data_IF_138030859225
#
_entry.id   IF_138030859225
#
_cell.length_a   1.000
_cell.length_b   1.000
_cell.length_c   1.000
_cell.angle_alpha   90.00
_cell.angle_beta   90.00
_cell.angle_gamma   90.00
#
_symmetry.space_group_name_H-M   'P 1'
#
loop_
_entity.id
_entity.type
_entity.pdbx_description
1 polymer ?
#
# COMPACT_ATOMS: atom_id res chain seq x y z
N UNK A 1 27.50 -14.96 -16.45
CA UNK A 1 27.03 -16.14 -15.31
C UNK A 1 25.71 -15.35 -15.03
N UNK A 2 24.61 -16.27 -14.87
CA UNK A 2 23.36 -16.16 -13.93
C UNK A 2 23.61 -15.44 -12.38
N UNK A 3 22.99 -14.84 -12.19
CA UNK A 3 23.14 -14.19 -10.64
C UNK A 3 22.53 -14.94 -9.43
N UNK A 4 23.23 -15.47 -8.53
CA UNK A 4 22.48 -16.53 -7.29
C UNK A 4 21.07 -16.18 -7.21
N UNK A 5 19.77 -16.91 -7.04
CA UNK A 5 18.74 -16.52 -6.57
C UNK A 5 18.85 -15.92 -5.16
N UNK A 6 17.97 -15.12 -4.32
CA UNK A 6 17.84 -14.31 -3.69
C UNK A 6 16.87 -15.60 -2.73
N UNK A 7 17.56 -15.66 -1.55
CA UNK A 7 17.06 -16.81 -0.48
C UNK A 7 16.12 -16.15 0.15
N UNK A 8 14.86 -15.92 -0.02
CA UNK A 8 13.62 -15.23 0.43
C UNK A 8 12.84 -16.49 1.72
N UNK A 9 12.36 -15.84 3.10
CA UNK A 9 11.55 -16.60 4.05
C UNK A 9 10.47 -16.24 4.33
N UNK A 10 9.51 -16.33 5.12
CA UNK A 10 8.68 -15.37 5.32
C UNK A 10 8.25 -15.73 6.70
N UNK A 11 8.04 -14.95 7.58
CA UNK A 11 7.99 -14.97 9.33
C UNK A 11 6.56 -14.86 9.57
N UNK A 12 5.75 -15.24 9.40
CA UNK A 12 4.56 -15.61 10.03
C UNK A 12 3.51 -15.78 8.49
N UNK A 13 2.74 -17.22 8.31
CA UNK A 13 1.74 -18.01 6.89
C UNK A 13 0.63 -17.96 7.45
N UNK A 14 -0.14 -17.39 8.03
CA UNK A 14 -1.54 -17.03 8.25
C UNK A 14 -2.37 -17.14 6.88
N UNK A 15 -3.00 -15.56 7.05
CA UNK A 15 -4.04 -15.63 5.83
C UNK A 15 -2.97 -15.02 4.68
N UNK A 16 -2.68 -14.25 4.82
CA UNK A 16 -1.83 -13.42 3.92
C UNK A 16 -0.13 -13.93 3.45
N UNK A 17 0.76 -14.29 4.24
CA UNK A 17 1.54 -14.71 4.65
C UNK A 17 2.16 -16.23 3.61
N UNK A 18 0.77 -16.76 3.43
CA UNK A 18 0.34 -18.01 2.71
C UNK A 18 0.80 -17.45 0.95
N UNK A 19 0.49 -16.22 0.38
CA UNK A 19 0.41 -15.97 -0.65
C UNK A 19 2.02 -15.54 -1.00
N UNK A 20 2.48 -14.33 0.20
CA UNK A 20 3.93 -14.43 -0.12
C UNK A 20 4.87 -16.00 -0.25
N UNK A 21 4.76 -16.83 0.68
CA UNK A 21 5.06 -18.40 0.50
C UNK A 21 4.91 -18.52 -1.15
N UNK A 22 3.58 -18.33 -1.42
CA UNK A 22 3.11 -19.15 -2.50
C UNK A 22 4.20 -18.23 -4.16
N UNK A 23 4.40 -17.04 -3.82
CA UNK A 23 4.87 -15.86 -5.04
C UNK A 23 6.32 -16.57 -4.67
N UNK A 24 7.30 -16.32 -3.62
CA UNK A 24 8.42 -16.45 -3.92
C UNK A 24 8.69 -17.67 -4.41
N UNK A 25 8.06 -18.89 -3.80
CA UNK A 25 7.95 -20.03 -4.56
C UNK A 25 8.47 -20.32 -6.51
N UNK A 26 7.70 -19.16 -7.18
CA UNK A 26 7.70 -19.03 -8.48
C UNK A 26 8.39 -17.81 -8.71
N UNK A 27 8.86 -16.92 -8.30
CA UNK A 27 9.31 -15.53 -8.42
C UNK A 27 10.70 -15.62 -9.20
N UNK A 28 10.91 -15.40 -10.48
CA UNK A 28 12.09 -15.51 -11.18
C UNK A 28 13.52 -14.94 -10.08
N UNK A 29 14.26 -15.93 -9.93
CA UNK A 29 15.32 -15.10 -9.14
C UNK A 29 15.54 -14.72 -7.97
N UNK A 30 14.29 -15.90 -7.27
CA UNK A 30 13.63 -15.95 -5.21
C UNK A 30 14.07 -17.38 -5.43
N UNK A 31 14.12 -17.61 -3.98
CA UNK A 31 14.11 -19.11 -4.12
C UNK A 31 13.43 -19.40 -2.95
N UNK A 32 12.32 -19.85 -2.28
CA UNK A 32 11.46 -20.06 -1.25
C UNK A 32 12.63 -20.66 -0.49
N UNK A 33 13.41 -20.52 0.72
CA UNK A 33 14.30 -21.36 1.81
C UNK A 33 13.60 -22.02 2.57
N UNK A 34 12.69 -21.20 3.53
CA UNK A 34 11.62 -21.42 4.23
C UNK A 34 10.57 -21.10 4.86
N UNK A 35 9.89 -20.91 5.84
CA UNK A 35 9.32 -20.36 7.12
C UNK A 35 9.02 -19.97 8.43
N UNK A 36 8.69 -19.29 9.37
CA UNK A 36 8.83 -19.04 10.68
C UNK A 36 7.07 -19.08 11.13
N UNK A 37 6.95 -20.05 11.21
CA UNK A 37 5.46 -20.38 11.83
C UNK A 37 5.44 -21.17 13.61
N UNK A 38 4.68 -20.13 14.15
CA UNK A 38 4.23 -20.42 15.56
C UNK A 38 3.03 -21.62 15.91
N UNK A 39 2.31 -22.20 14.71
CA UNK A 39 1.44 -22.93 14.66
C UNK A 39 1.93 -24.44 13.61
N UNK A 40 1.87 -25.41 14.78
CA UNK A 40 2.85 -26.75 13.96
C UNK A 40 1.65 -27.00 12.77
N UNK A 41 0.40 -27.08 13.24
CA UNK A 41 -0.14 -27.62 11.82
C UNK A 41 -0.40 -26.86 10.73
N UNK A 42 -0.61 -25.30 10.94
CA UNK A 42 0.14 -24.58 9.39
C UNK A 42 0.92 -24.31 8.80
N UNK A 43 2.52 -24.54 9.62
CA UNK A 43 3.95 -24.64 9.39
C UNK A 43 3.57 -26.16 8.60
N UNK A 44 3.06 -27.25 9.00
CA UNK A 44 3.18 -28.45 8.81
C UNK A 44 2.54 -28.36 7.19
N UNK A 45 1.10 -27.79 6.71
CA UNK A 45 0.52 -27.20 5.54
C UNK A 45 1.67 -26.48 4.84
N UNK A 46 1.94 -25.67 4.98
CA UNK A 46 2.64 -24.96 4.10
C UNK A 46 3.74 -25.25 3.85
N UNK A 47 4.85 -26.26 4.22
CA UNK A 47 5.98 -26.51 3.97
C UNK A 47 5.91 -27.67 2.95
N UNK A 48 4.71 -28.32 3.18
CA UNK A 48 3.67 -29.74 2.15
C UNK A 48 3.65 -29.08 0.90
N UNK A 49 2.69 -28.21 0.58
CA UNK A 49 2.13 -27.46 -0.23
C UNK A 49 3.21 -26.87 -0.97
N UNK A 50 4.66 -25.94 -0.56
CA UNK A 50 5.67 -25.27 -1.29
C UNK A 50 6.66 -25.80 -0.87
N UNK A 51 6.76 -27.61 -0.83
CA UNK A 51 8.04 -27.81 -0.29
C UNK A 51 8.91 -26.85 0.28
N UNK A 52 8.59 -26.38 1.15
CA UNK A 52 9.47 -25.74 2.00
C UNK A 52 10.15 -26.25 3.51
N UNK A 53 11.07 -25.45 3.83
CA UNK A 53 11.47 -25.99 5.30
C UNK A 53 10.94 -25.17 6.39
N UNK A 54 10.60 -25.71 7.89
CA UNK A 54 10.37 -24.71 8.73
C UNK A 54 11.79 -24.81 9.55
N UNK A 55 11.97 -23.83 9.81
CA UNK A 55 12.53 -22.69 10.93
C UNK A 55 11.69 -22.98 12.12
N UNK A 56 12.83 -23.14 13.46
CA UNK A 56 12.06 -23.15 15.05
C UNK A 56 12.54 -21.68 15.07
N UNK A 57 13.39 -21.32 14.70
CA UNK A 57 13.57 -19.55 15.19
C UNK A 57 13.33 -18.59 14.10
N UNK A 58 13.59 -17.30 14.67
CA UNK A 58 13.69 -15.90 13.67
C UNK A 58 14.96 -15.82 13.57
N UNK A 59 16.02 -16.39 14.38
CA UNK A 59 17.34 -16.17 14.03
C UNK A 59 17.78 -17.52 13.49
N UNK A 60 17.13 -18.81 12.95
CA UNK A 60 17.38 -19.95 12.46
C UNK A 60 16.94 -19.48 10.87
N UNK A 61 15.77 -18.40 10.60
CA UNK A 61 15.49 -18.32 9.84
C UNK A 61 16.67 -17.27 9.01
N UNK A 62 16.89 -16.43 9.74
CA UNK A 62 17.78 -15.28 9.67
C UNK A 62 18.91 -15.52 8.74
N UNK A 63 18.96 -16.91 9.49
CA UNK A 63 20.84 -17.15 8.97
C UNK A 63 21.15 -18.23 7.67
N UNK A 64 19.54 -18.49 7.99
CA UNK A 64 19.21 -19.00 5.88
C UNK A 64 19.35 -18.78 4.98
N UNK A 65 18.52 -17.17 4.61
CA UNK A 65 17.81 -16.46 4.62
C UNK A 65 18.62 -14.79 3.89
N UNK A 66 18.58 -14.13 2.90
CA UNK A 66 19.12 -13.17 2.17
C UNK A 66 17.93 -12.31 2.52
N UNK A 67 16.93 -12.15 2.51
CA UNK A 67 15.25 -11.71 2.60
C UNK A 67 14.35 -12.19 3.01
N UNK A 68 13.70 -11.82 3.96
CA UNK A 68 12.51 -12.03 4.87
C UNK A 68 10.93 -11.04 4.47
N UNK A 69 10.10 -11.62 3.94
CA UNK A 69 8.93 -11.40 4.84
C UNK A 69 8.56 -11.20 6.21
N UNK A 70 8.04 -9.74 6.61
CA UNK A 70 7.22 -10.03 7.93
C UNK A 70 5.90 -10.05 7.93
N UNK A 71 5.27 -11.28 7.98
CA UNK A 71 3.60 -11.17 7.87
C UNK A 71 2.82 -11.87 9.23
N UNK A 72 3.08 -10.84 9.75
CA UNK A 72 2.38 -11.49 11.52
C UNK A 72 1.93 -10.27 12.06
N UNK A 73 0.74 -10.07 12.47
CA UNK A 73 0.42 -9.33 13.48
C UNK A 73 0.85 -8.31 13.36
N UNK A 74 0.24 -6.60 13.21
CA UNK A 74 1.16 -5.30 13.40
C UNK A 74 1.72 -5.13 14.70
N UNK A 75 1.30 -5.32 15.95
CA UNK A 75 2.11 -5.33 17.46
C UNK A 75 3.12 -6.28 17.65
N UNK A 76 3.24 -7.43 16.49
CA UNK A 76 4.49 -8.35 16.35
C UNK A 76 5.63 -7.63 15.32
N UNK A 77 5.31 -6.98 14.40
CA UNK A 77 6.19 -6.30 13.60
C UNK A 77 7.54 -6.29 14.10
N UNK A 78 7.79 -5.10 15.04
CA UNK A 78 9.14 -4.70 15.57
C UNK A 78 9.87 -6.12 16.38
N UNK A 79 8.51 -7.16 17.13
CA UNK A 79 9.57 -8.33 17.59
C UNK A 79 9.95 -9.69 16.51
N UNK A 80 9.97 -9.17 15.72
CA UNK A 80 10.03 -10.38 14.58
C UNK A 80 10.90 -9.32 13.66
N UNK A 81 11.45 -8.38 13.26
CA UNK A 81 12.24 -7.85 12.00
C UNK A 81 13.07 -7.44 13.26
N UNK A 82 13.76 -7.11 13.98
CA UNK A 82 14.88 -6.51 14.96
C UNK A 82 15.62 -8.34 15.24
N UNK A 83 15.24 -9.51 15.36
CA UNK A 83 15.99 -10.38 15.32
C UNK A 83 16.68 -10.75 13.74
N UNK A 84 16.08 -10.69 12.95
CA UNK A 84 15.88 -10.97 11.48
C UNK A 84 17.08 -9.90 11.26
N UNK A 85 16.38 -8.43 11.16
CA UNK A 85 17.94 -7.34 11.32
C UNK A 85 18.92 -7.79 11.59
N UNK A 86 19.32 -8.22 12.81
CA UNK A 86 20.50 -8.11 13.53
C UNK A 86 21.19 -9.82 13.10
N UNK A 87 20.77 -10.85 11.95
CA UNK A 87 20.99 -11.57 11.09
C UNK A 87 21.58 -11.20 9.86
N UNK A 88 21.52 -9.82 9.59
CA UNK A 88 21.61 -9.03 8.29
C UNK A 88 20.40 -9.39 7.09
N UNK A 89 19.33 -9.61 7.62
CA UNK A 89 18.34 -9.84 6.49
C UNK A 89 17.53 -8.69 5.97
N UNK A 90 17.39 -8.48 4.81
CA UNK A 90 16.63 -7.56 4.21
C UNK A 90 15.39 -8.03 4.70
N UNK A 91 13.93 -6.71 4.43
CA UNK A 91 13.37 -7.06 5.04
C UNK A 91 11.92 -6.68 3.96
N UNK A 92 10.86 -7.30 3.56
CA UNK A 92 9.54 -6.75 3.37
C UNK A 92 8.51 -6.92 4.74
N UNK A 93 8.52 -5.78 5.02
CA UNK A 93 7.02 -5.79 6.41
C UNK A 93 5.69 -5.43 6.15
N UNK A 94 4.95 -6.15 6.18
CA UNK A 94 3.61 -5.77 6.30
C UNK A 94 3.41 -4.21 6.63
N UNK A 95 2.04 -3.81 6.03
CA UNK A 95 1.54 -2.78 6.12
C UNK A 95 0.64 -2.54 7.60
N UNK A 96 0.90 -1.64 8.49
CA UNK A 96 1.76 -0.40 8.89
C UNK A 96 2.78 -1.18 9.47
N UNK A 97 4.18 -0.42 8.92
CA UNK A 97 5.32 -0.82 9.31
C UNK A 97 5.60 -1.55 10.56
N UNK A 98 5.26 -0.69 11.54
CA UNK A 98 4.88 -1.25 13.43
C UNK A 98 3.75 -0.50 13.55
N UNK A 99 3.49 -0.66 15.31
CA UNK A 99 2.00 -0.58 15.96
C UNK A 99 2.30 0.87 15.81
N UNK A 100 3.68 1.48 16.06
CA UNK A 100 3.99 3.32 16.73
C UNK A 100 5.42 3.65 16.37
N UNK A 101 4.98 5.05 16.30
CA UNK A 101 6.59 5.64 15.08
C UNK A 101 7.70 5.27 16.18
N UNK A 102 7.78 4.60 17.34
CA UNK A 102 8.80 4.61 18.24
C UNK A 102 9.43 3.42 17.74
N UNK A 103 8.61 2.28 17.46
CA UNK A 103 8.78 0.99 17.14
C UNK A 103 9.61 1.45 15.71
N UNK A 104 8.65 1.60 14.95
CA UNK A 104 9.34 2.13 13.59
C UNK A 104 10.77 2.65 13.31
N UNK A 105 10.43 3.35 14.36
CA UNK A 105 12.33 4.16 14.15
C UNK A 105 13.10 3.41 14.75
N UNK A 106 13.13 2.41 15.66
CA UNK A 106 14.07 1.50 16.06
C UNK A 106 14.28 0.61 15.33
N UNK A 107 13.44 -0.05 14.08
CA UNK A 107 13.22 -0.77 13.30
C UNK A 107 14.38 -0.61 12.12
N UNK A 108 13.99 1.45 11.53
CA UNK A 108 14.94 1.81 11.09
C UNK A 108 16.38 1.96 11.38
N UNK A 109 16.63 2.40 12.66
CA UNK A 109 17.71 2.44 13.00
C UNK A 109 18.86 1.12 13.25
N UNK A 110 17.64 -0.12 13.25
CA UNK A 110 18.42 -1.47 13.27
C UNK A 110 19.02 -2.14 11.78
N UNK A 111 17.90 -1.48 10.69
CA UNK A 111 18.04 -1.64 9.32
C UNK A 111 19.60 -0.85 8.70
N UNK A 112 19.53 0.77 9.07
CA UNK A 112 20.62 1.36 8.81
C UNK A 112 21.81 0.98 9.27
N UNK A 113 21.96 0.53 10.35
CA UNK A 113 22.79 -0.04 11.28
C UNK A 113 23.46 -1.36 10.70
N UNK A 114 22.48 -2.59 9.82
CA UNK A 114 23.18 -3.89 9.43
C UNK A 114 23.57 -3.58 7.60
N UNK A 115 22.76 -2.42 7.32
CA UNK A 115 22.90 -2.05 5.63
C UNK A 115 21.93 -2.41 5.27
N UNK A 116 20.55 -3.19 5.87
CA UNK A 116 19.65 -3.37 5.16
C UNK A 116 18.92 -2.79 4.58
N UNK A 117 18.09 -3.58 3.81
CA UNK A 117 17.25 -2.69 3.35
C UNK A 117 15.29 -3.00 3.53
N UNK A 118 14.99 -2.28 3.69
CA UNK A 118 13.28 -2.43 4.50
C UNK A 118 12.25 -1.49 3.63
N UNK A 119 11.29 -2.65 2.93
CA UNK A 119 10.01 -1.90 1.78
C UNK A 119 8.84 -2.60 3.13
N UNK A 120 8.14 -1.48 2.50
CA UNK A 120 7.09 -1.68 3.24
C UNK A 120 5.66 -2.39 2.79
N UNK A 121 5.00 -3.29 2.55
CA UNK A 121 4.18 -4.04 2.01
C UNK A 121 2.22 -2.84 2.06
N UNK A 122 2.87 -1.52 1.51
CA UNK A 122 2.17 -0.98 0.51
C UNK A 122 1.38 -1.12 -1.00
N UNK A 123 0.91 -2.39 -0.60
CA UNK A 123 0.46 -3.37 -1.71
C UNK A 123 -0.27 -2.52 -3.06
N UNK A 124 -0.93 -1.14 -2.74
CA UNK A 124 -1.46 -0.66 -3.61
C UNK A 124 -0.48 0.18 -4.71
N UNK A 125 0.74 0.38 -4.26
CA UNK A 125 2.23 1.16 -4.92
C UNK A 125 2.38 0.42 -6.02
N UNK A 126 2.06 -1.29 -6.07
CA UNK A 126 2.73 -2.26 -7.23
C UNK A 126 1.39 -2.40 -8.12
N UNK A 127 0.33 -2.04 -7.99
CA UNK A 127 -0.87 -2.04 -8.37
C UNK A 127 -0.44 -1.11 -10.16
N UNK A 128 -0.75 -1.93 -11.01
CA UNK A 128 -0.59 -1.33 -12.43
C UNK A 128 -1.09 -0.23 -12.34
N UNK A 129 -2.28 -0.15 -12.11
CA UNK A 129 -2.91 1.17 -11.66
C UNK A 129 -1.87 2.39 -11.14
N UNK A 130 -1.54 2.43 -10.63
CA UNK A 130 0.17 3.44 -9.45
C UNK A 130 1.00 3.70 -10.67
N UNK A 131 1.56 2.61 -11.51
CA UNK A 131 2.60 2.85 -12.53
C UNK A 131 2.16 3.88 -13.50
N UNK A 132 0.61 4.18 -13.90
CA UNK A 132 0.02 4.77 -14.64
C UNK A 132 0.09 5.93 -14.03
N UNK A 133 -0.66 6.09 -13.05
CA UNK A 133 -0.05 7.47 -12.52
C UNK A 133 0.85 8.02 -12.40
N UNK A 134 2.30 7.28 -11.48
CA UNK A 134 3.25 7.67 -11.64
C UNK A 134 3.94 8.67 -13.01
N UNK A 135 3.30 8.06 -14.04
CA UNK A 135 4.05 8.34 -15.49
C UNK A 135 3.20 9.61 -16.26
N UNK A 136 2.02 10.44 -15.53
CA UNK A 136 1.18 10.53 -15.91
C UNK A 136 0.88 12.24 -14.82
N UNK A 137 1.24 11.66 -13.64
CA UNK A 137 0.53 12.84 -12.26
C UNK A 137 1.92 13.97 -12.84
N UNK A 138 1.95 15.12 -12.37
CA UNK A 138 2.64 16.16 -12.77
C UNK A 138 2.51 16.98 -11.17
N UNK A 139 1.39 17.81 -11.40
CA UNK A 139 1.08 19.01 -10.58
C UNK A 139 -0.55 18.45 -9.66
N UNK A 140 -0.19 17.55 -9.15
CA UNK A 140 -1.99 17.44 -8.62
C UNK A 140 -2.51 18.36 -7.73
N UNK A 141 -3.72 18.75 -8.04
CA UNK A 141 -3.87 20.09 -7.45
C UNK A 141 -4.90 19.95 -6.29
N UNK A 142 -6.13 18.65 -7.08
CA UNK A 142 -7.03 18.15 -6.20
C UNK A 142 -7.28 16.72 -6.23
N UNK A 143 -7.44 16.08 -4.98
CA UNK A 143 -7.36 14.27 -5.12
C UNK A 143 -8.66 13.85 -4.40
N UNK A 144 -9.26 12.87 -4.81
CA UNK A 144 -10.27 12.75 -3.97
C UNK A 144 -9.75 10.65 -3.71
N UNK A 145 -10.06 10.04 -2.92
CA UNK A 145 -9.80 8.85 -2.84
C UNK A 145 -11.35 8.19 -2.06
N UNK A 146 -11.67 7.16 -2.75
CA UNK A 146 -12.52 6.01 -1.66
C UNK A 146 -12.23 5.39 -1.39
N UNK A 147 -11.67 4.57 -0.45
CA UNK A 147 -12.22 3.10 -0.28
C UNK A 147 -12.75 2.34 0.64
N UNK A 148 -13.87 1.44 0.21
CA UNK A 148 -14.86 0.78 0.81
C UNK A 148 -15.13 -0.42 1.23
N UNK A 149 -15.18 -1.18 1.92
CA UNK A 149 -15.58 -2.49 2.34
C UNK A 149 -16.70 -2.72 2.71
N UNK A 150 -17.45 -4.24 2.98
CA UNK A 150 -18.47 -4.49 4.08
C UNK A 150 -17.89 -5.03 5.13
N UNK A 151 -18.52 -5.22 5.92
CA UNK A 151 -18.33 -5.54 7.46
C UNK A 151 -17.85 -6.68 7.44
N UNK A 152 -16.44 -7.18 8.30
CA UNK A 152 -16.03 -8.48 8.77
C UNK A 152 -15.38 -8.47 9.41
N UNK A 153 -15.95 -8.92 10.67
CA UNK A 153 -15.66 -9.73 12.09
C UNK A 153 -14.34 -9.53 12.47
N UNK A 154 -13.35 -10.15 11.53
CA UNK A 154 -11.82 -9.39 11.27
C UNK A 154 -11.32 -8.91 11.13
N UNK A 155 -10.25 -8.15 11.54
CA UNK A 155 -9.61 -6.77 11.55
C UNK A 155 -10.72 -5.31 11.65
N UNK A 156 -11.18 -6.03 12.47
CA UNK A 156 -11.75 -5.04 14.00
C UNK A 156 -10.63 -4.52 14.88
N UNK A 157 -9.83 -4.87 15.16
CA UNK A 157 -9.01 -4.39 16.62
C UNK A 157 -8.15 -3.19 16.14
N UNK A 158 -8.13 -2.87 14.84
CA UNK A 158 -7.52 -1.40 14.66
C UNK A 158 -8.93 -0.60 14.13
N UNK A 159 -8.96 0.69 13.73
CA UNK A 159 -9.44 1.86 12.95
C UNK A 159 -9.37 1.76 11.21
N UNK A 160 -10.14 1.86 10.64
CA UNK A 160 -10.34 1.91 8.98
C UNK A 160 -9.40 2.91 8.76
N UNK A 161 -8.69 4.07 9.65
CA UNK A 161 -7.36 4.58 8.74
C UNK A 161 -6.76 3.78 8.98
N UNK A 162 -5.86 2.67 9.91
CA UNK A 162 -4.33 2.51 10.32
C UNK A 162 -5.00 0.74 9.24
N UNK A 163 -6.21 0.46 8.92
CA UNK A 163 -6.44 -0.85 7.87
C UNK A 163 -6.56 -0.30 6.78
N UNK A 164 -7.45 0.60 5.99
CA UNK A 164 -7.93 1.00 4.59
C UNK A 164 -7.33 2.04 4.27
N UNK A 165 -7.55 3.26 5.12
CA UNK A 165 -6.86 4.53 4.50
C UNK A 165 -5.48 4.69 4.30
N UNK A 166 -4.65 4.11 4.95
CA UNK A 166 -3.41 4.21 4.60
C UNK A 166 -2.90 3.89 3.48
N UNK A 167 -3.81 2.81 2.78
CA UNK A 167 -2.70 2.68 1.59
C UNK A 167 -3.38 4.22 0.46
N UNK A 168 -4.37 4.61 1.02
CA UNK A 168 -4.74 5.69 -0.01
C UNK A 168 -3.57 7.04 0.50
N UNK A 169 -3.53 6.94 1.99
CA UNK A 169 -2.20 7.99 2.29
C UNK A 169 -1.03 8.02 1.89
N UNK A 170 -0.70 6.55 1.51
CA UNK A 170 0.89 6.03 0.74
C UNK A 170 0.71 6.92 -0.48
N UNK A 171 -0.55 6.51 -1.05
CA UNK A 171 -0.81 6.86 -2.64
C UNK A 171 -0.15 8.65 -2.61
N UNK A 172 -0.96 8.82 -1.84
CA UNK A 172 -1.31 10.82 -1.79
C UNK A 172 0.28 11.04 -1.98
N UNK A 173 0.83 10.72 -0.85
CA UNK A 173 2.30 11.33 -0.90
C UNK A 173 3.57 10.86 -1.17
N UNK A 174 3.26 9.51 -1.93
CA UNK A 174 4.36 9.59 -3.21
C UNK A 174 3.62 10.57 -4.40
N UNK A 175 2.59 11.09 -4.65
CA UNK A 175 2.18 11.65 -5.84
C UNK A 175 2.31 12.92 -5.74
N UNK A 176 2.05 13.58 -4.35
CA UNK A 176 1.74 15.21 -4.12
C UNK A 176 3.08 15.73 -3.88
N UNK A 177 4.39 14.87 -3.31
CA UNK A 177 5.39 15.11 -3.00
C UNK A 177 5.97 16.66 -1.94
N UNK A 178 5.20 17.14 -1.52
CA UNK A 178 4.88 18.28 -0.93
C UNK A 178 4.49 17.83 0.54
N UNK A 179 4.81 18.78 1.42
CA UNK A 179 5.13 18.95 3.27
C UNK A 179 3.60 19.11 3.26
N UNK A 180 3.19 18.30 4.31
CA UNK A 180 1.75 18.48 4.85
C UNK A 180 1.58 20.30 5.44
N UNK A 181 0.88 20.98 5.46
CA UNK A 181 0.42 21.87 5.97
C UNK A 181 -0.79 21.91 6.75
N UNK A 182 -1.36 20.81 6.36
CA UNK A 182 -2.98 20.98 7.72
C UNK A 182 -3.23 19.14 7.57
N UNK A 183 -4.19 19.03 8.60
CA UNK A 183 -4.73 17.77 8.26
C UNK A 183 -6.09 18.46 8.74
N UNK A 184 -7.32 17.66 8.68
CA UNK A 184 -8.75 17.87 9.34
C UNK A 184 -9.59 16.50 8.76
N UNK A 185 -9.84 15.82 10.20
CA UNK A 185 -10.78 14.33 10.01
C UNK A 185 -11.45 14.30 11.22
N UNK A 186 -12.25 13.25 10.62
CA UNK A 186 -13.48 13.27 10.86
C UNK A 186 -13.76 12.05 11.53
N UNK A 187 -14.40 11.06 12.22
CA UNK A 187 -14.57 9.48 12.39
C UNK A 187 -15.61 8.87 13.32
N UNK A 188 -16.35 7.66 12.50
CA UNK A 188 -17.43 7.34 13.42
C UNK A 188 -17.37 5.91 13.56
N UNK A 189 -17.79 5.41 14.88
CA UNK A 189 -17.67 3.90 15.61
C UNK A 189 -19.27 3.56 15.44
N UNK A 190 -19.22 2.19 14.57
CA UNK A 190 -20.75 1.98 14.57
C UNK A 190 -20.59 0.81 14.86
N UNK A 191 -19.79 -0.61 14.77
CA UNK A 191 -19.81 -1.51 15.31
C UNK A 191 -18.17 -2.26 16.23
N UNK A 192 -17.40 -1.43 15.65
CA UNK A 192 -16.37 -1.70 16.59
C UNK A 192 -16.21 -1.03 17.38
N UNK A 193 -14.82 -0.85 18.07
CA UNK A 193 -14.35 -0.86 19.24
C UNK A 193 -13.66 0.94 18.80
N UNK A 194 -13.06 0.88 17.55
CA UNK A 194 -12.53 2.06 16.83
C UNK A 194 -13.49 2.44 15.75
N UNK A 195 -12.84 3.60 15.20
CA UNK A 195 -13.83 4.39 14.07
C UNK A 195 -14.14 3.11 12.74
N UNK A 196 -15.46 2.98 12.67
CA UNK A 196 -15.66 2.11 11.65
C UNK A 196 -15.76 2.92 9.71
N UNK A 197 -16.01 4.35 9.76
CA UNK A 197 -16.25 5.08 9.11
C UNK A 197 -14.87 6.44 9.00
N UNK A 198 -14.07 6.68 8.08
CA UNK A 198 -13.14 8.25 8.80
C UNK A 198 -13.54 8.82 7.18
N UNK A 199 -13.41 10.29 7.31
CA UNK A 199 -13.18 10.90 6.29
C UNK A 199 -11.96 11.66 6.73
N UNK A 200 -11.00 12.15 5.87
CA UNK A 200 -9.62 13.01 5.87
C UNK A 200 -9.83 13.97 4.98
N UNK A 201 -9.28 14.96 5.65
CA UNK A 201 -9.16 16.22 4.69
C UNK A 201 -7.26 17.06 4.80
N UNK A 202 -6.45 16.57 3.71
CA UNK A 202 -5.38 16.68 4.14
C UNK A 202 -4.73 18.18 2.87
N UNK A 203 -4.11 19.22 3.55
CA UNK A 203 -3.74 20.03 2.46
C UNK A 203 -2.21 19.99 2.59
N UNK A 204 -1.47 20.55 1.35
CA UNK A 204 -0.39 20.66 1.18
C UNK A 204 0.10 21.94 1.15
N UNK A 205 1.79 22.13 1.27
CA UNK A 205 2.03 23.59 1.21
C UNK A 205 2.20 24.00 -0.07
N UNK A 206 2.26 22.75 -1.35
CA UNK A 206 2.13 23.51 -2.65
C UNK A 206 0.43 23.66 -3.24
N UNK A 207 -0.46 23.94 -1.80
CA UNK A 207 -2.06 23.71 -2.72
C UNK A 207 -2.22 22.63 -2.79
N UNK A 208 -2.14 21.74 -3.13
CA UNK A 208 -2.84 20.51 -3.73
C UNK A 208 -3.66 20.43 -2.05
N UNK A 209 -4.67 19.36 -2.58
CA UNK A 209 -5.75 19.30 -1.58
C UNK A 209 -6.21 17.76 -1.95
N UNK A 210 -6.42 16.90 -1.01
CA UNK A 210 -6.72 15.61 -0.63
C UNK A 210 -7.55 15.45 0.00
N UNK A 211 -8.55 14.93 -0.23
CA UNK A 211 -9.63 14.07 0.20
C UNK A 211 -9.86 12.96 0.19
N UNK A 212 -9.91 11.67 1.23
CA UNK A 212 -9.70 10.60 1.56
C UNK A 212 -10.74 9.73 2.91
N UNK A 213 -11.73 9.09 2.11
CA UNK A 213 -12.78 8.60 2.66
C UNK A 213 -12.84 6.77 2.58
N UNK A 214 -12.54 6.10 3.71
CA UNK A 214 -12.53 5.17 4.26
C UNK A 214 -13.89 4.26 4.83
N UNK A 215 -14.39 3.29 4.77
CA UNK A 215 -15.53 2.65 5.30
C UNK A 215 -15.69 1.37 5.21
N UNK A 216 -15.45 0.80 6.32
CA UNK A 216 -16.34 -0.73 6.99
C UNK A 216 -17.56 -1.11 7.27
N UNK A 217 -18.86 0.17 6.84
CA UNK A 217 -19.54 0.03 6.62
C UNK A 217 -20.15 -0.19 5.08
N UNK A 218 -19.69 -0.50 4.43
CA UNK A 218 -20.32 -0.26 3.35
C UNK A 218 -21.11 -1.36 2.73
N UNK A 219 -22.09 -1.65 1.82
CA UNK A 219 -22.60 -2.28 1.22
C UNK A 219 -21.78 -2.92 -0.52
N UNK A 220 -20.94 -2.07 -1.00
CA UNK A 220 -20.04 -2.55 -1.78
C UNK A 220 -18.79 -2.28 -1.65
N UNK A 221 -17.61 -2.93 -2.37
CA UNK A 221 -16.18 -2.63 -2.60
C UNK A 221 -16.17 -1.89 -3.48
N UNK A 222 -15.01 -0.76 -2.88
CA UNK A 222 -14.76 0.31 -4.13
C UNK A 222 -13.25 0.36 -3.39
N UNK A 223 -12.43 0.91 -4.14
CA UNK A 223 -10.81 1.36 -4.23
C UNK A 223 -10.66 2.14 -5.21
N UNK A 224 -11.53 3.76 -5.18
CA UNK A 224 -11.43 4.26 -6.67
C UNK A 224 -10.58 6.13 -6.13
N UNK A 225 -9.71 6.17 -6.90
CA UNK A 225 -8.68 7.71 -6.88
C UNK A 225 -9.36 8.70 -8.36
N UNK A 226 -9.73 9.79 -7.63
CA UNK A 226 -9.78 10.72 -8.74
C UNK A 226 -8.61 11.75 -8.57
N UNK A 227 -8.12 12.42 -9.79
CA UNK A 227 -7.10 13.42 -9.66
C UNK A 227 -7.53 14.50 -10.59
N UNK A 228 -7.18 15.34 -9.96
CA UNK A 228 -7.46 16.87 -10.82
C UNK A 228 -5.79 17.56 -10.66
N UNK A 229 -5.70 17.75 -12.14
CA UNK A 229 -4.25 18.47 -12.12
C UNK A 229 -4.75 19.60 -13.41
N UNK A 230 -3.64 20.90 -13.49
CA UNK A 230 -4.34 21.38 -14.94
C UNK A 230 -4.32 21.10 -16.00
N UNK A 231 -4.42 20.14 -16.58
CA UNK A 231 -4.72 20.30 -17.75
C UNK A 231 -5.60 18.45 -18.24
N UNK A 232 -5.17 17.92 -16.99
CA UNK A 232 -6.03 16.81 -16.95
C UNK A 232 -7.26 16.09 -15.69
N UNK A 233 -8.62 15.43 -16.21
CA UNK A 233 -9.26 14.68 -14.95
C UNK A 233 -8.49 13.29 -15.20
N UNK A 234 -8.12 12.47 -14.04
CA UNK A 234 -8.29 11.18 -14.11
C UNK A 234 -8.94 10.60 -12.96
N UNK A 235 -9.62 9.18 -13.09
CA UNK A 235 -10.83 8.96 -12.94
C UNK A 235 -10.22 7.14 -12.68
N UNK A 236 -9.78 6.24 -11.74
CA UNK A 236 -8.83 5.30 -11.63
C UNK A 236 -10.06 4.08 -10.41
N UNK A 237 -9.59 3.25 -10.97
CA UNK A 237 -10.28 1.87 -9.88
C UNK A 237 -8.91 1.12 -9.63
N UNK A 238 -8.77 0.44 -8.69
CA UNK A 238 -7.68 -0.08 -8.19
C UNK A 238 -7.79 -1.49 -8.22
N UNK A 239 -9.10 -1.93 -7.89
CA UNK A 239 -9.94 -3.09 -7.75
C UNK A 239 -10.03 -3.51 -9.29
N UNK A 240 -10.92 -3.16 -10.35
CA UNK A 240 -10.62 -3.63 -11.77
C UNK A 240 -9.64 -3.38 -12.64
N UNK A 241 -8.31 -2.64 -12.22
CA UNK A 241 -6.92 -1.88 -12.40
C UNK A 241 -7.49 -1.41 -14.00
N UNK A 242 -8.40 -0.32 -13.71
CA UNK A 242 -8.99 0.48 -14.85
C UNK A 242 -9.12 1.93 -14.70
N UNK A 243 -9.41 2.80 -15.84
CA UNK A 243 -9.21 4.21 -15.45
C UNK A 243 -9.72 5.06 -16.33
N UNK A 244 -9.85 6.19 -16.33
CA UNK A 244 -10.63 7.14 -17.82
C UNK A 244 -9.39 8.09 -17.54
N UNK A 245 -9.26 9.01 -18.56
CA UNK A 245 -8.36 10.34 -18.39
C UNK A 245 -9.49 11.41 -19.35
N UNK A 246 -9.63 12.78 -19.40
CA UNK A 246 -10.47 13.48 -19.76
C UNK A 246 -9.20 14.33 -19.85
N UNK A 247 -9.00 14.92 -20.76
CA UNK A 247 -7.86 16.42 -20.90
C UNK A 247 -8.76 17.56 -21.18
N UNK A 248 -8.43 18.81 -20.50
CA UNK A 248 -8.94 19.97 -20.30
C UNK A 248 -9.19 20.29 -22.14
N UNK A 249 -8.38 20.26 -22.83
CA UNK A 249 -8.49 20.25 -24.40
C UNK A 249 -9.69 20.12 -24.65
N UNK A 250 -10.31 18.60 -24.71
CA UNK A 250 -11.54 17.92 -24.93
C UNK A 250 -12.43 18.44 -24.09
N UNK A 251 -12.95 18.93 -22.98
CA UNK A 251 -13.61 19.52 -22.64
C UNK A 251 -14.06 21.17 -23.16
N UNK A 252 -12.87 21.91 -23.40
CA UNK A 252 -12.97 23.21 -24.09
C UNK A 252 -13.73 22.65 -25.47
N UNK A 253 -13.19 21.85 -25.93
CA UNK A 253 -13.49 21.12 -27.87
C UNK A 253 -14.89 21.43 -27.38
N UNK A 254 -15.53 20.62 -26.44
CA UNK A 254 -16.83 20.31 -26.60
C UNK A 254 -17.87 21.45 -26.03
N UNK A 255 -17.22 22.46 -24.87
CA UNK A 255 -17.93 23.51 -24.90
C UNK A 255 -17.98 24.81 -26.27
N UNK A 256 -17.09 24.61 -27.00
CA UNK A 256 -17.11 25.35 -27.93
C UNK A 256 -17.89 24.29 -29.12
N UNK A 257 -18.10 23.36 -29.48
CA UNK A 257 -19.30 22.33 -30.26
C UNK A 257 -20.43 22.69 -29.73
N UNK A 258 -20.88 22.85 -28.50
CA UNK A 258 -22.03 23.47 -27.85
C UNK A 258 -22.60 24.55 -28.22
N UNK A 259 -21.24 25.73 -28.32
CA UNK A 259 -21.68 26.79 -28.18
C UNK A 259 -22.25 27.47 -29.81
N UNK A 260 -21.82 26.17 -30.66
CA UNK A 260 -22.30 26.70 -32.37
C UNK A 260 -22.99 25.59 -32.63
N UNK A 261 -23.69 24.98 -31.94
CA UNK A 261 -25.08 23.92 -31.80
C UNK A 261 -24.56 22.55 -32.55
N UNK A 262 -23.52 22.28 -32.50
CA UNK A 262 -22.90 20.70 -33.15
C UNK A 262 -23.54 19.77 -31.86
N UNK A 263 -23.05 20.05 -31.02
CA UNK A 263 -23.58 19.12 -29.66
C UNK A 263 -24.89 19.73 -29.02
N UNK A 264 -25.51 18.64 -27.60
CA UNK A 264 -26.92 19.43 -27.34
C UNK A 264 -26.36 19.95 -25.76
N UNK A 265 -26.76 20.89 -25.22
CA UNK A 265 -26.34 21.60 -24.20
C UNK A 265 -26.43 20.02 -22.93
N UNK A 266 -25.76 19.55 -22.44
CA UNK A 266 -25.88 18.61 -21.44
C UNK A 266 -25.48 17.22 -21.96
N UNK A 267 -25.70 17.14 -22.95
CA UNK A 267 -24.71 15.94 -23.84
C UNK A 267 -23.65 15.79 -23.24
N UNK A 268 -23.31 15.09 -22.26
CA UNK A 268 -21.58 14.49 -21.62
C UNK A 268 -21.50 13.51 -22.43
N UNK A 269 -21.98 12.85 -22.86
CA UNK A 269 -21.64 11.40 -24.35
C UNK A 269 -20.49 12.33 -25.13
N UNK A 270 -20.59 13.15 -25.61
CA UNK A 270 -20.02 14.14 -26.67
C UNK A 270 -18.59 14.59 -25.89
N UNK A 271 -18.64 14.30 -25.05
CA UNK A 271 -16.71 14.23 -23.86
C UNK A 271 -16.34 13.10 -24.16
N UNK A 272 -15.01 13.45 -25.10
CA UNK A 272 -14.01 12.55 -25.45
C UNK A 272 -13.09 11.68 -23.97
N UNK A 273 -14.05 10.82 -23.77
CA UNK A 273 -13.40 10.22 -22.29
C UNK A 273 -12.54 9.00 -22.69
N UNK A 274 -11.20 9.08 -22.26
CA UNK A 274 -10.40 8.13 -22.59
C UNK A 274 -10.08 7.28 -21.87
N UNK A 275 -10.37 5.93 -22.34
CA UNK A 275 -10.05 4.82 -21.10
C UNK A 275 -8.38 4.39 -21.45
N UNK A 276 -7.88 4.00 -20.32
CA UNK A 276 -6.66 4.23 -19.71
C UNK A 276 -6.22 2.22 -20.40
N UNK A 277 -5.53 2.35 -20.82
CA UNK A 277 -4.50 1.06 -21.19
C UNK A 277 -3.70 0.24 -20.05
N UNK A 278 -4.11 -0.45 -19.25
CA UNK A 278 -3.62 -1.01 -18.41
C UNK A 278 -3.46 -2.27 -18.09
N UNK A 279 -2.25 -2.50 -18.27
CA UNK A 279 -2.13 -4.42 -18.51
C UNK A 279 -2.32 -4.82 -16.94
N UNK A 280 -3.07 -5.72 -16.84
CA UNK A 280 -3.54 -6.21 -15.70
C UNK A 280 -2.87 -7.36 -14.85
N UNK A 281 -2.27 -7.04 -13.51
CA UNK A 281 -1.01 -7.72 -12.89
C UNK A 281 -1.89 -8.34 -11.63
N UNK A 282 -1.03 -8.60 -10.86
CA UNK A 282 -1.03 -9.65 -9.75
C UNK A 282 -0.36 -8.67 -8.61
N UNK A 283 -0.66 -7.71 -7.87
CA UNK A 283 -0.26 -6.34 -7.15
C UNK A 283 0.71 -7.30 -6.42
N UNK A 284 0.22 -7.98 -5.70
CA UNK A 284 1.39 -8.47 -4.54
C UNK A 284 2.88 -9.34 -4.93
N UNK A 285 2.20 -9.93 -6.14
CA UNK A 285 3.63 -10.59 -7.26
C UNK A 285 4.63 -9.92 -7.43
N UNK A 286 4.23 -8.13 -8.03
CA UNK A 286 4.58 -7.36 -8.59
C UNK A 286 5.20 -6.82 -7.29
N UNK A 287 4.87 -6.61 -6.51
CA UNK A 287 5.42 -6.28 -4.95
C UNK A 287 6.32 -7.03 -4.38
N UNK A 288 6.52 -8.59 -4.55
CA UNK A 288 7.63 -9.13 -3.84
C UNK A 288 8.78 -9.49 -5.28
N UNK A 289 8.52 -9.08 -6.29
CA UNK A 289 9.42 -9.37 -7.33
C UNK A 289 10.02 -8.29 -7.19
N UNK A 290 9.73 -7.31 -7.08
CA UNK A 290 10.13 -5.83 -6.91
C UNK A 290 11.25 -6.13 -5.68
N UNK A 291 10.80 -6.31 -4.47
CA UNK A 291 11.65 -6.53 -3.38
C UNK A 291 12.70 -7.47 -4.03
N UNK A 292 12.30 -8.55 -4.20
CA UNK A 292 13.88 -9.39 -4.54
C UNK A 292 14.64 -8.98 -5.54
N UNK A 293 14.44 -7.89 -6.64
CA UNK A 293 15.20 -7.15 -7.44
C UNK A 293 16.01 -6.19 -6.81
N UNK A 294 15.41 -5.45 -5.65
CA UNK A 294 16.13 -4.25 -5.08
C UNK A 294 16.96 -5.11 -4.13
N UNK A 295 16.86 -6.12 -3.43
CA UNK A 295 17.96 -6.80 -2.83
C UNK A 295 18.78 -7.61 -3.83
N UNK A 296 18.76 -7.93 -4.78
CA UNK A 296 19.68 -8.21 -6.44
C UNK A 296 20.60 -7.51 -6.45
N UNK A 297 19.98 -5.98 -6.57
CA UNK A 297 20.54 -5.17 -7.39
C UNK A 297 21.11 -4.08 -6.45
N UNK A 298 21.05 -4.45 -4.96
CA UNK A 298 21.33 -3.22 -3.82
C UNK A 298 21.01 -1.69 -3.86
N UNK A 299 19.02 -1.61 -4.45
CA UNK A 299 18.77 -0.40 -4.91
C UNK A 299 18.07 -0.07 -3.61
N UNK A 300 17.46 0.97 -3.34
CA UNK A 300 16.50 1.31 -2.63
C UNK A 300 15.29 0.85 -2.75
N UNK A 301 14.36 0.42 -2.29
CA UNK A 301 13.01 -0.35 -2.69
C UNK A 301 12.13 0.88 -2.57
N UNK A 302 11.15 0.58 -4.07
CA UNK A 302 10.27 1.73 -4.41
C UNK A 302 9.09 2.24 -3.37
N UNK A 303 9.01 0.96 -2.27
CA UNK A 303 8.27 1.78 -1.20
C UNK A 303 9.03 1.70 0.75
N UNK A 304 10.23 2.27 0.66
CA UNK A 304 11.22 2.07 1.28
C UNK A 304 10.07 2.70 2.79
N UNK A 305 10.98 2.57 3.72
CA UNK A 305 10.61 2.41 5.59
C UNK A 305 10.65 3.88 5.49
N UNK A 306 11.19 4.90 5.09
CA UNK A 306 10.85 6.29 5.24
C UNK A 306 9.21 7.03 4.76
N UNK A 307 8.91 6.81 3.58
CA UNK A 307 7.36 6.50 3.22
C UNK A 307 6.09 5.59 4.22
N UNK A 308 6.88 4.18 4.47
CA UNK A 308 5.85 3.79 5.06
C UNK A 308 5.77 4.62 6.66
N UNK A 309 6.97 5.09 7.04
CA UNK A 309 6.87 5.77 8.38
C UNK A 309 6.40 6.89 7.85
N UNK A 310 6.17 7.55 7.07
CA UNK A 310 5.19 8.79 6.95
C UNK A 310 3.95 8.11 7.09
N UNK A 311 3.44 7.25 5.92
CA UNK A 311 2.19 6.92 6.12
C UNK A 311 1.70 6.47 7.27
N UNK A 312 2.33 5.96 8.27
CA UNK A 312 1.62 5.65 9.46
C UNK A 312 1.70 7.00 10.96
N UNK A 313 2.69 7.72 10.32
CA UNK A 313 2.85 9.14 10.98
C UNK A 313 1.34 10.06 10.98
N UNK A 314 0.69 9.82 9.43
CA UNK A 314 -0.26 10.47 8.91
C UNK A 314 -1.25 9.78 9.66
N UNK A 315 -1.76 8.74 9.36
CA UNK A 315 -2.58 7.71 10.04
C UNK A 315 -3.10 8.08 11.60
N UNK A 316 -1.71 8.28 12.26
CA UNK A 316 -1.69 8.06 13.43
C UNK A 316 -2.58 9.45 13.93
N UNK A 317 -2.10 10.88 12.90
CA UNK A 317 -2.42 12.02 13.28
C UNK A 317 -3.64 11.94 13.13
N UNK A 318 -4.14 11.33 12.34
CA UNK A 318 -5.92 11.28 11.43
C UNK A 318 -6.31 10.51 12.90
N UNK A 319 -6.19 9.61 13.41
CA UNK A 319 -6.99 8.62 14.58
C UNK A 319 -7.16 9.58 15.25
N UNK A 320 -5.67 10.34 15.89
CA UNK A 320 -5.64 10.85 17.38
C UNK A 320 -7.26 12.18 16.71
N UNK A 321 -7.03 13.06 16.25
CA UNK A 321 -8.06 13.74 15.74
C UNK A 321 -9.24 13.42 15.93
N UNK A 322 -9.78 12.41 15.22
CA UNK A 322 -10.72 11.53 15.39
C UNK A 322 -11.55 11.14 16.64
N UNK A 323 -9.94 10.66 17.87
CA UNK A 323 -10.44 10.19 19.16
C UNK A 323 -10.88 11.31 19.93
N UNK A 324 -10.22 12.34 19.41
CA UNK A 324 -9.96 13.79 20.35
C UNK A 324 -11.84 14.61 19.89
N UNK A 325 -12.07 14.34 18.61
CA UNK A 325 -13.51 15.11 18.68
C UNK A 325 -15.01 14.26 19.10
N UNK A 326 -14.31 12.83 19.39
CA UNK A 326 -15.77 12.13 19.48
C UNK A 326 -15.92 12.03 21.48
N UNK A 327 -15.24 13.61 21.89
CA UNK A 327 -15.35 13.32 23.51
C UNK A 327 -16.76 14.40 23.43
#
# INVERSE_FOLDING_TARGET
MAKPKIRCGVAGVGSLGQHHARIYSTTPGAELAGIFETSDARAAEICAKFNCRRFATLEELGANCDAVSVVVPTDRHELVALPLLAQGCHLLIEKPICASLAEAERVLAAAQAKHCLVQVGHIEHFNPVMSFLEKQIDEPRYITAERLAPYQPRGTEVGVVLDLMIHDIGIVLALVKSPIAKIDSVGVTVLSKSEDIANARIQFANGCVANLSASRMSTKKAREIRIFQGDAYLSLDFMNQKGHLVKKSDIIAYGLKMKIGLVKAGDLSAIPVKDIPIEKGEPLALELASFVESVREAKQPKVGAALGKSALEVAITITEQIRAGQK
#
